data_IF_091496975813
#
_entry.id   IF_091496975813
#
_cell.length_a   1.000
_cell.length_b   1.000
_cell.length_c   1.000
_cell.angle_alpha   90.00
_cell.angle_beta   90.00
_cell.angle_gamma   90.00
#
_symmetry.space_group_name_H-M   'P 1'
#
loop_
_entity.id
_entity.type
_entity.pdbx_description
1 polymer ?
#
# COMPACT_ATOMS: atom_id res chain seq x y z
N UNK A 1 -12.49 3.11 8.31
CA UNK A 1 -12.56 3.93 7.27
C UNK A 1 -11.41 3.46 6.08
N UNK A 2 -11.86 2.82 4.86
CA UNK A 2 -10.64 3.18 4.10
C UNK A 2 -9.59 4.13 3.72
N UNK A 3 -8.63 4.22 4.34
CA UNK A 3 -7.69 5.14 4.55
C UNK A 3 -6.17 4.65 3.49
N UNK A 4 -6.17 3.79 3.13
CA UNK A 4 -5.28 2.65 2.47
C UNK A 4 -5.43 2.24 1.56
N UNK A 5 -4.53 1.46 0.36
CA UNK A 5 -4.86 0.41 -0.60
C UNK A 5 -3.91 -0.84 -0.58
N UNK A 6 -3.65 -1.66 -0.75
CA UNK A 6 -3.01 -2.92 -1.06
C UNK A 6 -2.72 -3.37 -2.46
N UNK A 7 -1.57 -3.47 -3.10
CA UNK A 7 -1.32 -3.25 -4.54
C UNK A 7 -0.10 -4.79 -4.77
N UNK A 8 -0.70 -5.71 -5.07
CA UNK A 8 0.68 -6.66 -5.89
C UNK A 8 0.52 -6.04 -7.42
N UNK A 9 2.26 -6.18 -7.21
CA UNK A 9 2.82 -5.53 -8.52
C UNK A 9 4.03 -6.27 -9.39
N UNK A 10 3.70 -6.63 -10.92
CA UNK A 10 4.97 -7.48 -11.05
C UNK A 10 5.54 -6.17 -11.98
N UNK A 11 7.10 -6.10 -11.95
CA UNK A 11 7.41 -4.45 -12.27
C UNK A 11 8.65 -5.75 -13.19
N UNK A 12 9.05 -4.54 -14.34
CA UNK A 12 10.22 -4.95 -15.36
C UNK A 12 11.35 -4.51 -14.21
N UNK A 13 12.48 -5.27 -14.52
CA UNK A 13 13.92 -4.86 -13.72
C UNK A 13 14.26 -3.57 -13.31
N UNK A 14 14.07 -2.50 -15.22
CA UNK A 14 14.43 -1.68 -15.33
C UNK A 14 13.12 -0.35 -14.69
N UNK A 15 12.27 -1.07 -14.13
CA UNK A 15 11.49 0.04 -13.33
C UNK A 15 11.86 0.19 -11.68
N UNK A 16 11.99 1.13 -11.31
CA UNK A 16 12.20 1.69 -9.46
C UNK A 16 11.21 1.37 -9.18
N UNK A 17 10.77 1.01 -7.99
CA UNK A 17 9.51 0.98 -7.03
C UNK A 17 9.20 2.21 -6.79
N UNK A 18 9.82 2.97 -6.36
CA UNK A 18 10.03 4.32 -5.74
C UNK A 18 9.11 5.20 -7.39
N UNK A 19 9.62 4.81 -8.27
CA UNK A 19 9.47 5.68 -9.72
C UNK A 19 7.73 4.78 -9.95
N UNK A 20 7.65 3.77 -10.10
CA UNK A 20 6.08 2.96 -9.90
C UNK A 20 4.94 3.75 -9.26
N UNK A 21 5.53 3.79 -7.80
CA UNK A 21 5.08 4.36 -7.02
C UNK A 21 4.52 5.71 -6.55
N UNK A 22 5.26 6.80 -7.62
CA UNK A 22 5.48 7.84 -8.05
C UNK A 22 4.41 8.00 -9.16
N UNK A 23 4.13 7.04 -10.25
CA UNK A 23 3.59 7.32 -11.01
C UNK A 23 2.00 6.68 -10.59
N UNK A 24 1.85 5.93 -9.72
CA UNK A 24 0.33 4.80 -9.55
C UNK A 24 -0.33 6.28 -8.59
N UNK A 25 0.51 6.57 -7.86
CA UNK A 25 -0.06 8.15 -6.94
C UNK A 25 -0.26 9.08 -7.24
N UNK A 26 0.47 9.44 -8.52
CA UNK A 26 0.08 10.90 -9.17
C UNK A 26 -1.18 10.88 -10.16
N UNK A 27 -1.24 9.66 -11.37
CA UNK A 27 -1.85 9.61 -12.26
C UNK A 27 -3.67 9.38 -11.52
N UNK A 28 -3.29 8.03 -10.12
CA UNK A 28 -4.85 8.29 -9.11
C UNK A 28 -4.86 8.97 -8.48
N UNK A 29 -4.50 10.30 -8.17
CA UNK A 29 -5.09 11.63 -7.60
C UNK A 29 -5.16 12.29 -8.89
N UNK A 30 -4.74 12.72 -9.78
CA UNK A 30 -5.15 13.46 -11.14
C UNK A 30 -6.29 12.91 -11.41
N UNK A 31 -6.56 11.65 -11.66
CA UNK A 31 -8.05 10.84 -11.81
C UNK A 31 -8.93 11.32 -11.04
N UNK A 32 -8.78 11.20 -9.46
CA UNK A 32 -10.04 11.80 -8.63
C UNK A 32 -9.77 12.84 -8.74
N UNK A 33 -9.15 14.34 -8.83
CA UNK A 33 -9.27 15.24 -8.66
C UNK A 33 -10.22 15.80 -9.92
N UNK A 34 -10.41 14.98 -11.05
CA UNK A 34 -11.08 15.10 -12.66
C UNK A 34 -11.94 14.50 -12.33
N UNK A 35 -12.48 13.30 -11.70
CA UNK A 35 -13.70 12.57 -11.46
C UNK A 35 -14.32 12.81 -10.49
N UNK A 36 -13.92 13.69 -9.60
CA UNK A 36 -14.51 13.39 -7.98
C UNK A 36 -14.47 15.05 -8.04
N UNK A 37 -15.75 16.07 -8.49
CA UNK A 37 -15.17 17.23 -7.41
C UNK A 37 -15.22 17.19 -6.21
N UNK A 38 -15.67 17.01 -5.57
CA UNK A 38 -16.31 16.55 -4.05
C UNK A 38 -14.79 16.48 -3.50
N UNK A 39 -13.96 15.14 -3.54
CA UNK A 39 -12.89 15.20 -3.67
C UNK A 39 -11.13 16.17 -4.37
N UNK A 40 -11.60 17.01 -3.96
CA UNK A 40 -10.37 17.84 -4.62
C UNK A 40 -9.19 17.83 -3.48
N UNK A 41 -9.63 17.83 -2.17
CA UNK A 41 -8.74 17.76 -1.60
C UNK A 41 -7.57 16.31 -1.10
N UNK A 42 -8.07 15.26 -1.72
CA UNK A 42 -7.63 13.63 -1.81
C UNK A 42 -6.57 14.05 -1.71
N UNK A 43 -5.30 13.10 -1.03
CA UNK A 43 -3.85 13.22 -1.55
C UNK A 43 -3.44 12.10 -1.03
N UNK A 44 -2.69 11.26 -1.16
CA UNK A 44 -1.77 10.02 -0.61
C UNK A 44 -0.83 11.03 0.54
N UNK A 45 -0.67 9.98 1.49
CA UNK A 45 0.65 10.36 2.00
C UNK A 45 2.13 10.55 1.61
N UNK A 46 2.87 11.11 2.02
CA UNK A 46 4.11 11.33 1.23
C UNK A 46 5.01 9.74 1.35
N UNK A 47 4.82 9.06 1.98
CA UNK A 47 5.51 7.66 2.41
C UNK A 47 4.91 6.30 1.83
N UNK A 48 5.32 5.21 1.42
CA UNK A 48 4.94 4.05 0.92
C UNK A 48 5.19 2.81 1.50
N UNK A 49 4.85 1.99 2.16
CA UNK A 49 5.29 0.10 2.68
C UNK A 49 5.74 0.08 0.90
N UNK A 50 6.56 -1.50 0.87
CA UNK A 50 7.24 -1.99 -0.16
C UNK A 50 7.80 -3.23 0.25
N UNK A 51 7.28 -4.55 -0.10
CA UNK A 51 7.62 -5.86 0.62
C UNK A 51 7.44 -6.56 -0.45
N UNK A 52 9.05 -7.17 -0.69
CA UNK A 52 9.29 -7.98 -2.09
C UNK A 52 8.87 -9.69 -1.25
N UNK A 53 8.04 -10.40 -2.71
CA UNK A 53 7.81 -11.66 -2.19
C UNK A 53 8.37 -12.43 -3.26
N UNK A 54 8.31 -14.07 -3.05
CA UNK A 54 8.50 -14.59 -3.89
C UNK A 54 7.68 -15.65 -4.52
N UNK A 55 7.45 -15.95 -5.81
CA UNK A 55 6.30 -16.65 -6.99
C UNK A 55 5.73 -17.28 -5.63
N UNK A 56 5.80 -18.38 -5.04
CA UNK A 56 5.13 -18.96 -4.45
C UNK A 56 4.22 -18.42 -3.72
N UNK A 57 4.86 -17.33 -3.24
CA UNK A 57 3.84 -16.47 -2.15
C UNK A 57 2.51 -15.74 -3.22
N UNK A 58 2.30 -15.89 -4.28
CA UNK A 58 1.22 -14.95 -5.08
C UNK A 58 0.14 -15.69 -4.55
N UNK A 59 -0.12 -16.59 -4.57
CA UNK A 59 -1.37 -16.91 -4.35
C UNK A 59 -2.25 -16.72 -3.36
N UNK A 60 -1.38 -16.54 -2.17
CA UNK A 60 -1.53 -16.20 -0.53
C UNK A 60 -1.59 -14.94 -0.66
N UNK A 61 -0.76 -14.23 -1.30
CA UNK A 61 -0.88 -12.65 -1.55
C UNK A 61 -2.19 -11.78 -1.75
N UNK A 62 -2.48 -13.22 -3.09
CA UNK A 62 -3.99 -12.49 -4.09
C UNK A 62 -5.04 -12.46 -2.86
N UNK A 63 -5.33 -13.23 -2.20
CA UNK A 63 -5.90 -13.99 -1.20
C UNK A 63 -6.32 -12.96 0.38
N UNK A 64 -5.06 -12.72 0.39
CA UNK A 64 -4.33 -11.76 1.48
C UNK A 64 -5.18 -10.17 0.87
N UNK A 65 -5.41 -9.88 -0.16
CA UNK A 65 -5.50 -8.82 -0.47
C UNK A 65 -7.32 -8.58 -0.43
N UNK A 66 -7.41 -9.38 -1.32
CA UNK A 66 -9.44 -9.97 -1.96
C UNK A 66 -9.62 -9.98 -0.38
N UNK A 67 -9.21 -10.20 1.13
CA UNK A 67 -10.00 -10.24 2.21
C UNK A 67 -9.41 -9.15 3.15
N UNK A 68 -9.27 -8.08 2.28
CA UNK A 68 -8.79 -6.72 3.27
C UNK A 68 -9.62 -6.14 4.12
N UNK A 69 -10.72 -6.10 3.45
CA UNK A 69 -12.02 -5.44 3.81
C UNK A 69 -12.79 -6.66 5.38
N UNK A 70 -12.41 -7.30 5.28
CA UNK A 70 -13.20 -8.70 6.00
C UNK A 70 -12.12 -8.06 7.50
N UNK A 71 -10.58 -8.50 7.06
CA UNK A 71 -9.39 -8.17 8.22
C UNK A 71 -9.54 -6.98 8.83
N UNK A 72 -9.66 -5.49 8.20
CA UNK A 72 -10.30 -4.34 8.84
C UNK A 72 -11.05 -3.99 9.84
N UNK A 73 -12.26 -4.98 9.53
CA UNK A 73 -12.99 -4.77 10.87
C UNK A 73 -12.29 -5.34 12.18
N UNK A 74 -11.15 -5.60 12.03
CA UNK A 74 -10.48 -6.78 13.46
C UNK A 74 -9.37 -6.10 14.03
N UNK A 75 -8.73 -5.30 12.86
CA UNK A 75 -7.38 -4.98 12.32
C UNK A 75 -6.98 -3.43 11.86
N UNK A 76 -6.45 -2.57 12.45
CA UNK A 76 -5.97 -0.98 11.88
C UNK A 76 -4.66 -1.40 11.02
N UNK A 77 -4.93 -0.13 10.16
CA UNK A 77 -3.32 0.12 9.34
C UNK A 77 -2.22 -0.12 10.17
N UNK A 78 -2.16 0.62 11.46
CA UNK A 78 -1.18 0.84 12.07
C UNK A 78 -0.56 -0.59 12.36
N UNK A 79 -1.32 -1.52 13.08
CA UNK A 79 -1.24 -2.77 13.65
C UNK A 79 -0.14 -3.41 12.30
N UNK A 80 -0.91 -3.66 11.45
CA UNK A 80 -0.74 -4.32 10.59
C UNK A 80 0.35 -3.99 9.25
N UNK A 81 0.86 -2.96 9.33
CA UNK A 81 2.50 -2.20 8.93
C UNK A 81 3.38 -2.69 10.13
N UNK A 82 3.19 -2.51 11.29
CA UNK A 82 3.90 -3.21 12.43
C UNK A 82 4.43 -4.66 12.05
N UNK A 83 3.48 -5.21 12.05
CA UNK A 83 3.13 -6.87 11.94
C UNK A 83 3.94 -7.25 10.18
N UNK A 84 3.89 -6.25 9.29
CA UNK A 84 4.76 -6.59 7.91
C UNK A 84 6.15 -6.56 8.05
N UNK A 85 6.50 -5.04 8.96
CA UNK A 85 8.27 -4.58 9.37
C UNK A 85 8.46 -5.62 10.31
N UNK A 86 7.93 -6.85 11.25
CA UNK A 86 8.39 -7.25 12.25
C UNK A 86 8.40 -8.97 11.27
N UNK A 87 7.69 -9.20 10.49
CA UNK A 87 7.57 -10.60 9.65
C UNK A 87 8.87 -9.97 8.77
N UNK A 88 9.17 -9.04 7.98
CA UNK A 88 10.34 -8.44 7.24
C UNK A 88 11.80 -8.44 7.97
N UNK A 89 11.61 -8.23 9.43
CA UNK A 89 12.50 -8.20 10.03
C UNK A 89 13.57 -6.50 9.85
N UNK A 90 12.47 -5.79 9.52
CA UNK A 90 12.84 -4.00 9.85
C UNK A 90 13.17 -3.71 10.63
N UNK A 91 14.16 -2.97 10.98
CA UNK A 91 13.57 -2.06 12.42
C UNK A 91 13.36 -0.48 12.09
N UNK A 92 12.09 -0.46 13.03
CA UNK A 92 11.60 0.65 13.30
C UNK A 92 11.81 1.56 14.17
N UNK A 93 11.07 2.85 14.11
CA UNK A 93 10.92 3.52 15.50
C UNK A 93 9.42 3.84 15.32
N UNK A 94 8.81 4.16 16.75
CA UNK A 94 7.19 4.35 16.72
C UNK A 94 6.92 5.41 16.06
N UNK A 95 7.14 6.61 15.73
CA UNK A 95 6.92 7.56 15.20
C UNK A 95 7.31 7.42 13.29
N UNK A 96 7.82 6.10 12.80
CA UNK A 96 7.20 5.87 11.16
C UNK A 96 5.94 5.26 11.40
N UNK A 97 4.98 4.68 12.02
CA UNK A 97 4.11 4.40 11.71
C UNK A 97 3.01 5.42 11.68
N UNK A 98 3.16 7.03 12.21
CA UNK A 98 2.05 8.00 12.03
C UNK A 98 2.40 8.82 10.80
#
# INVERSE_FOLDING_TARGET
MADHVHILLSLPTTLSVAKAMQTLKANSSKWMHETFPELRQFSWQQGYGAFSIGVSGVEDTIRYIDTQEEHHHVRGFREELEAFLHKHGIIFEPAMLD
#
